data_IF_395352461439
#
_entry.id   IF_395352461439
#
_cell.length_a   1.000
_cell.length_b   1.000
_cell.length_c   1.000
_cell.angle_alpha   90.00
_cell.angle_beta   90.00
_cell.angle_gamma   90.00
#
_symmetry.space_group_name_H-M   'P 1'
#
loop_
_entity.id
_entity.type
_entity.pdbx_description
1 polymer ?
#
# COMPACT_ATOMS: atom_id res chain seq x y z
N UNK A 1 -32.20 19.13 -20.16
CA UNK A 1 -31.50 19.81 -20.04
C UNK A 1 -30.99 18.98 -17.95
N UNK A 2 -32.35 18.82 -17.45
CA UNK A 2 -31.50 17.70 -15.92
C UNK A 2 -30.70 17.17 -15.75
N UNK A 3 -31.30 16.20 -16.57
CA UNK A 3 -30.60 14.60 -16.81
C UNK A 3 -28.94 14.77 -16.91
N UNK A 4 -28.48 15.23 -17.94
CA UNK A 4 -26.85 15.56 -18.24
C UNK A 4 -25.96 16.28 -16.97
N UNK A 5 -27.05 16.80 -16.63
CA UNK A 5 -26.08 17.42 -15.06
C UNK A 5 -25.72 16.25 -13.57
N UNK A 6 -26.98 15.73 -13.95
CA UNK A 6 -26.98 14.80 -12.97
C UNK A 6 -25.76 13.30 -13.28
N UNK A 7 -25.55 13.23 -14.27
CA UNK A 7 -25.09 12.06 -15.28
C UNK A 7 -23.62 12.92 -14.86
N UNK A 8 -22.98 13.95 -15.23
CA UNK A 8 -22.08 14.52 -14.93
C UNK A 8 -21.47 14.66 -13.70
N UNK A 9 -22.30 14.59 -12.64
CA UNK A 9 -22.29 14.67 -10.98
C UNK A 9 -21.53 13.62 -10.48
N UNK A 10 -22.42 12.38 -11.47
CA UNK A 10 -22.19 11.16 -10.88
C UNK A 10 -20.75 10.52 -11.35
N UNK A 11 -20.04 11.32 -12.71
CA UNK A 11 -18.97 10.52 -13.09
C UNK A 11 -17.70 11.46 -12.64
N UNK A 12 -18.14 12.62 -11.69
CA UNK A 12 -17.31 13.26 -11.21
C UNK A 12 -17.00 12.63 -9.54
N UNK A 13 -18.27 12.33 -9.10
CA UNK A 13 -18.17 11.74 -7.46
C UNK A 13 -17.46 9.90 -7.97
N UNK A 14 -17.74 9.10 -8.81
CA UNK A 14 -17.30 8.18 -9.67
C UNK A 14 -15.78 8.09 -9.61
N UNK A 15 -15.32 9.22 -10.36
CA UNK A 15 -13.47 9.63 -10.13
C UNK A 15 -12.98 10.03 -9.10
N UNK A 16 -13.36 10.96 -8.07
CA UNK A 16 -13.19 11.00 -6.66
C UNK A 16 -12.88 9.94 -5.77
N UNK A 17 -14.15 8.80 -5.96
CA UNK A 17 -14.08 7.65 -5.19
C UNK A 17 -12.72 6.97 -5.87
N UNK A 18 -12.84 6.72 -6.45
CA UNK A 18 -11.62 6.10 -7.72
C UNK A 18 -10.47 6.39 -6.68
N UNK A 19 -9.62 7.71 -7.15
CA UNK A 19 -8.59 8.23 -6.25
C UNK A 19 -8.49 8.32 -4.99
N UNK A 20 -9.54 7.84 -4.03
CA UNK A 20 -9.52 8.55 -2.61
C UNK A 20 -9.16 6.36 -2.40
N UNK A 21 -9.56 5.07 -3.09
CA UNK A 21 -9.39 3.85 -3.14
C UNK A 21 -8.09 3.75 -3.45
N UNK A 22 -7.54 4.43 -5.21
CA UNK A 22 -6.26 4.58 -5.36
C UNK A 22 -4.98 5.06 -4.25
N UNK A 23 -4.94 6.05 -3.68
CA UNK A 23 -4.67 6.97 -2.76
C UNK A 23 -4.18 5.57 -1.65
N UNK A 24 -5.73 5.44 -1.13
CA UNK A 24 -5.69 4.35 0.24
C UNK A 24 -5.04 3.06 -0.29
N UNK A 25 -4.98 2.16 -1.45
CA UNK A 25 -4.49 1.04 -1.53
C UNK A 25 -3.05 1.73 -1.64
N UNK A 26 -2.57 2.67 -2.46
CA UNK A 26 -1.14 2.95 -2.76
C UNK A 26 -0.37 3.73 -1.36
N UNK A 27 -0.93 4.44 -0.22
CA UNK A 27 -0.45 4.80 0.88
C UNK A 27 -0.72 3.18 1.60
N UNK A 28 -1.07 2.22 2.04
CA UNK A 28 -0.93 0.84 2.37
C UNK A 28 -0.63 0.07 1.76
N UNK A 29 -0.08 -0.20 0.50
CA UNK A 29 0.65 -1.21 -0.05
C UNK A 29 1.98 -0.46 0.42
N UNK A 30 2.50 1.23 0.38
CA UNK A 30 3.55 1.61 0.24
C UNK A 30 4.03 1.56 1.65
N UNK A 31 3.43 1.53 2.92
CA UNK A 31 3.59 1.11 4.27
C UNK A 31 3.25 0.07 4.49
N UNK A 32 3.18 -0.59 3.84
CA UNK A 32 3.12 -2.79 3.89
C UNK A 32 4.42 -2.84 3.48
N UNK A 33 5.00 -4.19 4.46
CA UNK A 33 6.37 -4.71 4.30
C UNK A 33 6.11 -5.78 3.02
N UNK A 34 4.68 -5.42 2.06
CA UNK A 34 4.83 -6.38 0.63
C UNK A 34 5.25 -5.29 -0.24
N UNK A 35 4.91 -3.74 0.01
CA UNK A 35 5.51 -2.95 -0.81
C UNK A 35 7.19 -2.41 -0.74
N UNK A 36 7.28 -2.50 0.74
CA UNK A 36 9.18 -2.28 1.02
C UNK A 36 9.63 -3.34 0.73
N UNK A 37 9.12 -4.36 0.27
CA UNK A 37 9.30 -6.13 -0.11
C UNK A 37 9.54 -5.70 -2.12
N UNK A 38 8.53 -5.23 -2.76
CA UNK A 38 8.32 -5.00 -4.28
C UNK A 38 9.06 -3.61 -4.55
N UNK A 39 9.03 -2.34 -3.95
CA UNK A 39 9.91 -1.57 -4.33
C UNK A 39 11.29 -1.41 -4.28
N UNK A 40 11.97 -2.72 -3.82
CA UNK A 40 13.49 -2.68 -3.87
C UNK A 40 14.32 -1.52 -3.43
N UNK A 41 13.93 -0.93 -2.73
CA UNK A 41 13.99 1.02 -2.79
C UNK A 41 14.91 1.28 -1.26
N UNK A 42 15.36 -0.54 -0.42
CA UNK A 42 16.88 -0.35 0.14
C UNK A 42 17.71 -0.92 -0.67
N UNK A 43 18.62 -0.14 -1.53
CA UNK A 43 20.11 -0.53 -1.91
C UNK A 43 20.99 -0.95 -0.99
N UNK A 44 21.32 -2.12 -0.92
CA UNK A 44 21.92 -2.83 0.29
C UNK A 44 21.58 -3.78 1.46
N UNK A 45 20.16 -3.91 1.82
CA UNK A 45 19.59 -4.84 2.62
C UNK A 45 19.05 -5.92 1.89
N UNK A 46 20.06 -6.64 1.64
CA UNK A 46 19.74 -8.69 1.26
C UNK A 46 18.44 -8.93 2.04
N UNK A 47 17.38 -9.25 1.28
CA UNK A 47 16.30 -10.07 1.94
C UNK A 47 17.13 -10.96 2.99
N UNK A 48 17.99 -11.59 2.98
CA UNK A 48 18.42 -12.23 4.24
C UNK A 48 18.83 -11.22 5.78
N UNK A 49 19.01 -10.36 5.64
CA UNK A 49 19.20 -9.43 6.35
C UNK A 49 17.58 -9.03 7.64
N UNK A 50 16.63 -8.84 6.87
CA UNK A 50 15.10 -9.13 7.28
C UNK A 50 15.15 -10.10 7.54
N UNK A 51 15.12 -11.35 6.92
CA UNK A 51 14.70 -12.60 7.61
C UNK A 51 15.29 -13.12 8.58
N UNK A 52 16.80 -12.53 8.78
CA UNK A 52 17.39 -12.98 10.05
C UNK A 52 16.76 -12.03 11.46
N UNK A 53 16.53 -11.14 11.31
CA UNK A 53 15.78 -10.09 11.91
C UNK A 53 14.87 -10.63 12.40
N UNK A 54 13.96 -10.69 11.54
CA UNK A 54 12.53 -11.63 12.34
C UNK A 54 13.17 -13.05 13.27
N UNK A 55 13.79 -13.66 12.39
CA UNK A 55 13.91 -15.15 13.06
C UNK A 55 14.62 -15.28 14.64
N UNK A 56 15.36 -14.23 14.65
CA UNK A 56 15.77 -14.01 16.13
C UNK A 56 15.29 -12.89 16.71
N UNK A 57 14.01 -12.72 16.61
CA UNK A 57 12.92 -12.36 17.82
C UNK A 57 12.25 -13.56 18.00
N UNK A 58 11.90 -14.80 17.52
CA UNK A 58 11.27 -15.93 17.66
C UNK A 58 12.50 -16.89 19.11
N UNK A 59 13.54 -16.47 18.38
CA UNK A 59 14.34 -17.59 19.26
C UNK A 59 14.33 -16.52 20.82
N UNK A 60 14.16 -15.37 20.62
CA UNK A 60 14.19 -14.81 22.20
C UNK A 60 13.49 -14.52 22.48
N UNK A 61 12.40 -14.93 22.41
CA UNK A 61 11.28 -15.04 22.85
C UNK A 61 10.56 -16.42 23.82
N UNK A 62 11.41 -17.43 23.64
CA UNK A 62 11.14 -18.96 23.68
C UNK A 62 12.17 -18.94 24.85
N UNK A 63 12.84 -18.40 25.31
CA UNK A 63 14.06 -18.64 26.39
C UNK A 63 13.20 -17.92 27.93
#
# INVERSE_FOLDING_TARGET
MEGYISIVFMIIGLLVLYYVIQAAVTKGINNSIVGKLLEGKDEGLSVNEILNKYGKIEDNKKS
#
